data_IF_430257983121
#
_entry.id   IF_430257983121
#
_cell.length_a   1.000
_cell.length_b   1.000
_cell.length_c   1.000
_cell.angle_alpha   90.00
_cell.angle_beta   90.00
_cell.angle_gamma   90.00
#
_symmetry.space_group_name_H-M   'P 1'
#
loop_
_entity.id
_entity.type
_entity.pdbx_description
1 polymer ?
#
# COMPACT_ATOMS: atom_id res chain seq x y z
N UNK A 1 3.84 4.11 19.70
CA UNK A 1 2.96 2.84 19.54
C UNK A 1 1.97 2.22 20.54
N UNK A 2 2.65 2.32 21.62
CA UNK A 2 1.36 1.48 22.90
C UNK A 2 -0.01 2.53 22.75
N UNK A 3 -0.02 3.68 22.61
CA UNK A 3 -1.63 4.34 22.54
C UNK A 3 -2.42 4.02 21.58
N UNK A 4 -1.49 3.40 20.14
CA UNK A 4 -2.39 3.48 19.02
C UNK A 4 -2.40 1.53 19.23
N UNK A 5 -2.16 0.82 19.53
CA UNK A 5 -2.40 -0.51 19.88
C UNK A 5 -3.65 -0.53 21.28
N UNK A 6 -3.27 0.12 22.20
CA UNK A 6 -4.95 0.47 22.75
C UNK A 6 -5.66 0.72 21.92
N UNK A 7 -6.03 1.68 21.43
CA UNK A 7 -7.52 2.64 20.16
C UNK A 7 -7.78 1.38 19.74
N UNK A 8 -6.36 0.53 18.83
CA UNK A 8 -6.80 -0.55 17.86
C UNK A 8 -7.94 -1.96 18.78
N UNK A 9 -7.85 -1.68 19.81
CA UNK A 9 -8.03 -2.70 20.73
C UNK A 9 -9.46 -2.14 21.77
N UNK A 10 -9.72 -1.11 21.70
CA UNK A 10 -11.57 -0.76 22.41
C UNK A 10 -12.27 -1.11 21.81
N UNK A 11 -12.42 -1.39 20.53
CA UNK A 11 -13.45 -2.24 20.12
C UNK A 11 -13.97 -3.40 20.69
N UNK A 12 -12.96 -4.13 20.96
CA UNK A 12 -12.79 -5.51 21.89
C UNK A 12 -13.44 -5.33 23.28
N UNK A 13 -12.24 -4.65 23.80
CA UNK A 13 -11.86 -3.72 25.50
C UNK A 13 -13.79 -3.80 25.66
N UNK A 14 -14.26 -2.88 25.05
CA UNK A 14 -15.36 -2.20 25.19
C UNK A 14 -16.67 -3.54 24.71
N UNK A 15 -16.29 -4.53 24.44
CA UNK A 15 -17.52 -5.21 24.03
C UNK A 15 -18.03 -5.10 22.60
N UNK A 16 -17.44 -4.20 21.60
CA UNK A 16 -18.47 -3.81 20.65
C UNK A 16 -19.26 -1.96 20.69
N UNK A 17 -18.95 -1.73 22.28
CA UNK A 17 -19.27 -0.18 22.74
C UNK A 17 -18.86 0.65 21.65
N UNK A 18 -17.78 0.82 22.13
CA UNK A 18 -16.99 1.97 21.07
C UNK A 18 -15.72 1.66 20.52
N UNK A 19 -15.90 1.85 19.11
CA UNK A 19 -14.84 2.11 18.13
C UNK A 19 -14.44 3.62 17.75
N UNK A 20 -12.88 3.51 18.17
CA UNK A 20 -12.72 5.24 17.46
C UNK A 20 -12.72 4.78 16.01
N UNK A 21 -12.92 6.30 15.83
CA UNK A 21 -12.41 6.76 14.02
C UNK A 21 -11.05 7.52 14.15
N UNK A 22 -10.24 7.03 14.02
CA UNK A 22 -8.84 7.17 14.12
C UNK A 22 -8.47 6.82 13.07
N UNK A 23 -7.67 8.44 11.76
CA UNK A 23 -7.09 8.04 10.96
C UNK A 23 -5.43 8.74 11.03
N UNK A 24 -4.08 7.98 10.91
CA UNK A 24 -2.97 8.46 10.95
C UNK A 24 -2.25 8.36 10.08
N UNK A 25 -2.03 9.99 10.05
CA UNK A 25 -1.49 10.36 9.00
C UNK A 25 -0.16 10.12 8.87
N UNK A 26 1.49 9.29 8.31
CA UNK A 26 2.49 9.07 8.79
C UNK A 26 3.45 8.96 7.05
N UNK A 27 4.05 10.25 7.18
CA UNK A 27 5.47 10.64 6.39
C UNK A 27 5.91 8.88 6.71
N UNK A 28 6.54 8.33 5.36
CA UNK A 28 7.26 7.53 4.91
C UNK A 28 8.47 7.24 4.09
N UNK A 29 9.02 6.30 4.10
CA UNK A 29 10.45 6.35 3.02
C UNK A 29 11.38 7.02 2.62
N UNK A 30 12.43 7.07 1.96
CA UNK A 30 13.48 7.58 1.86
C UNK A 30 13.14 8.55 0.62
N UNK A 31 14.43 8.05 -0.24
CA UNK A 31 14.86 9.43 -1.33
C UNK A 31 14.17 10.53 -1.11
N UNK A 32 14.35 11.07 -0.05
CA UNK A 32 14.71 13.09 0.23
C UNK A 32 16.00 13.69 1.01
N UNK A 33 16.65 12.61 0.79
CA UNK A 33 18.20 12.88 1.58
C UNK A 33 18.02 13.63 2.85
N UNK A 34 16.97 13.18 3.43
CA UNK A 34 16.74 13.03 5.24
C UNK A 34 17.93 12.33 6.26
N UNK A 35 18.87 11.68 5.37
CA UNK A 35 19.68 10.35 6.20
C UNK A 35 18.96 9.79 7.41
N UNK A 36 19.53 8.77 7.74
CA UNK A 36 18.64 7.64 8.65
C UNK A 36 17.63 7.69 8.93
N UNK A 37 17.49 8.87 9.68
CA UNK A 37 16.22 9.04 10.89
C UNK A 37 15.13 9.37 9.95
N UNK A 38 14.74 10.06 8.77
CA UNK A 38 13.95 10.32 7.71
C UNK A 38 13.36 8.75 6.62
N UNK A 39 14.81 8.23 6.91
CA UNK A 39 14.26 7.42 5.82
C UNK A 39 13.67 5.75 6.03
N UNK A 40 13.19 6.24 7.01
CA UNK A 40 12.28 4.88 7.68
C UNK A 40 11.08 4.22 7.07
N UNK A 41 10.83 3.13 6.77
CA UNK A 41 9.69 2.49 6.51
C UNK A 41 9.29 1.66 7.26
N UNK A 42 7.87 1.40 7.96
CA UNK A 42 7.29 0.74 9.15
C UNK A 42 5.59 0.08 8.67
N UNK A 43 6.00 0.40 7.63
CA UNK A 43 4.68 -0.99 6.85
C UNK A 43 4.40 -2.08 7.78
N UNK A 44 5.50 -2.35 7.49
CA UNK A 44 5.29 -4.13 7.81
C UNK A 44 5.29 -4.43 9.73
N UNK A 45 5.57 -3.28 10.40
CA UNK A 45 5.66 -3.40 12.02
C UNK A 45 3.64 -2.79 12.23
N UNK A 46 3.44 -2.05 11.44
CA UNK A 46 2.04 -1.80 11.39
C UNK A 46 0.90 -2.51 11.35
N UNK A 47 1.19 -3.46 9.97
CA UNK A 47 0.54 -4.67 9.53
C UNK A 47 0.21 -5.58 10.09
N UNK A 48 1.38 -6.25 11.00
CA UNK A 48 1.59 -7.18 12.26
C UNK A 48 0.58 -6.75 13.51
N UNK A 49 -0.09 -5.56 13.43
CA UNK A 49 -1.01 -4.89 14.88
C UNK A 49 -2.19 -5.60 14.38
N UNK A 50 -2.95 -6.27 15.19
CA UNK A 50 -4.23 -6.85 14.94
C UNK A 50 -5.37 -5.48 14.81
N UNK A 51 -6.50 -5.36 14.34
CA UNK A 51 -7.14 -4.25 14.61
C UNK A 51 -6.29 -2.82 13.91
N UNK A 52 -5.70 -2.37 13.42
CA UNK A 52 -4.55 -1.90 12.72
C UNK A 52 -5.11 -1.82 10.74
N UNK A 53 -5.67 -0.83 10.22
CA UNK A 53 -5.34 -1.13 9.04
C UNK A 53 -4.42 -0.27 8.55
N UNK A 54 -3.55 -0.40 7.39
CA UNK A 54 -2.15 0.02 7.00
C UNK A 54 -2.57 0.58 5.57
N UNK A 55 -2.68 1.19 5.07
CA UNK A 55 -2.56 1.81 3.36
C UNK A 55 -1.62 2.62 3.10
N UNK A 56 -1.20 2.28 1.86
CA UNK A 56 0.01 2.98 1.05
C UNK A 56 0.12 3.77 -0.55
N UNK A 57 -0.91 4.05 -0.88
CA UNK A 57 -1.42 4.85 -1.98
C UNK A 57 0.05 5.60 -3.01
N UNK A 58 -0.09 5.06 -3.99
CA UNK A 58 1.39 5.09 -4.82
C UNK A 58 0.80 6.45 -6.02
N UNK A 59 -0.76 6.71 -6.35
CA UNK A 59 -1.10 7.52 -7.17
C UNK A 59 -2.09 8.55 -6.19
N UNK A 60 -2.13 9.81 -6.70
CA UNK A 60 -3.26 11.11 -5.96
C UNK A 60 -5.01 10.36 -5.79
N UNK A 61 -4.58 9.72 -7.20
CA UNK A 61 -6.26 9.03 -6.85
C UNK A 61 -6.52 8.43 -5.85
N UNK A 62 -5.78 7.80 -5.80
CA UNK A 62 -6.03 6.50 -4.80
C UNK A 62 -5.73 6.67 -3.23
N UNK A 63 -5.32 7.88 -3.23
CA UNK A 63 -4.69 8.86 -1.88
C UNK A 63 -6.52 9.50 -1.91
N UNK A 64 -6.81 9.70 -2.42
CA UNK A 64 -7.74 10.45 -1.77
C UNK A 64 -9.40 9.51 -1.89
N UNK A 65 -8.94 8.26 -2.80
CA UNK A 65 -10.24 7.36 -2.68
C UNK A 65 -9.72 6.32 -1.42
N UNK A 66 -8.53 6.36 -0.82
CA UNK A 66 -8.37 5.58 0.09
C UNK A 66 -8.42 6.41 1.31
N UNK A 67 -7.86 7.70 1.36
CA UNK A 67 -8.69 8.73 2.40
C UNK A 67 -10.07 9.15 2.77
N UNK A 68 -10.86 8.97 1.63
CA UNK A 68 -12.67 9.41 2.08
C UNK A 68 -12.74 8.17 2.56
N UNK A 69 -12.67 7.01 2.03
CA UNK A 69 -12.71 5.40 2.82
C UNK A 69 -12.66 5.13 4.01
N UNK A 70 -10.90 5.47 4.50
CA UNK A 70 -10.61 5.80 5.76
C UNK A 70 -11.82 6.76 6.73
N UNK A 71 -11.69 7.52 6.47
CA UNK A 71 -12.71 8.84 7.58
C UNK A 71 -14.01 8.06 7.93
N UNK A 72 -14.50 7.06 6.94
CA UNK A 72 -15.83 6.84 7.15
C UNK A 72 -15.86 5.42 8.21
N UNK A 73 -14.82 4.30 7.89
CA UNK A 73 -14.86 3.70 7.78
C UNK A 73 -15.18 2.60 9.65
N UNK A 74 -14.29 3.84 10.29
CA UNK A 74 -14.30 3.77 11.77
C UNK A 74 -13.08 2.86 11.93
N UNK A 75 -12.64 2.92 13.40
CA UNK A 75 -11.51 1.94 13.66
C UNK A 75 -10.29 2.54 13.51
N UNK A 76 -9.26 2.08 13.44
CA UNK A 76 -7.87 2.80 13.36
C UNK A 76 -7.21 2.92 11.88
N UNK A 77 -6.63 3.86 11.18
CA UNK A 77 -6.51 3.53 10.02
C UNK A 77 -4.85 4.59 9.88
N UNK A 78 -3.90 3.33 9.41
CA UNK A 78 -2.48 4.01 8.98
C UNK A 78 -2.28 4.81 7.62
N UNK A 79 -2.37 5.39 7.43
CA UNK A 79 -2.27 5.90 6.03
C UNK A 79 -0.73 6.67 5.75
N UNK A 80 -0.15 5.47 5.13
CA UNK A 80 1.46 5.64 5.34
C UNK A 80 1.43 6.75 3.81
N UNK A 81 2.60 7.93 3.90
CA UNK A 81 2.59 8.99 2.87
C UNK A 81 4.26 8.64 2.25
N UNK A 82 4.46 7.88 0.90
CA UNK A 82 6.30 8.19 0.47
C UNK A 82 6.31 9.59 0.27
N UNK A 83 7.24 9.90 1.32
CA UNK A 83 7.63 11.39 1.11
C UNK A 83 7.73 11.80 -0.44
N UNK A 84 8.90 10.93 -1.21
CA UNK A 84 9.12 10.91 -2.25
C UNK A 84 8.09 11.31 -3.58
N UNK A 85 7.13 10.83 -3.50
CA UNK A 85 5.95 10.99 -4.24
C UNK A 85 5.04 12.25 -3.73
N UNK A 86 5.33 13.22 -2.80
CA UNK A 86 4.57 14.32 -2.74
C UNK A 86 5.00 15.56 -3.96
N UNK A 87 6.12 15.00 -4.28
CA UNK A 87 6.73 16.11 -5.59
C UNK A 87 7.55 15.29 -6.76
N UNK A 88 6.08 14.15 -6.92
CA UNK A 88 6.99 12.84 -8.13
C UNK A 88 5.77 13.95 -8.99
N UNK A 89 5.82 14.24 -9.84
CA UNK A 89 5.00 14.59 -10.91
C UNK A 89 3.87 13.37 -11.77
N UNK A 90 4.80 12.38 -11.91
CA UNK A 90 4.15 11.00 -12.59
C UNK A 90 3.22 10.52 -11.80
N UNK A 91 3.03 10.61 -10.11
CA UNK A 91 1.84 10.15 -9.44
C UNK A 91 0.50 11.28 -9.76
N UNK A 92 0.72 12.38 -10.24
CA UNK A 92 -0.76 13.01 -10.29
C UNK A 92 -1.54 12.81 -10.97
N UNK A 93 -2.82 13.13 -11.02
CA UNK A 93 -4.00 12.61 -11.33
C UNK A 93 -5.10 13.70 -11.68
N UNK A 94 -5.98 13.66 -12.23
CA UNK A 94 -7.18 14.38 -12.04
C UNK A 94 -8.06 13.83 -10.80
N UNK A 95 -8.52 14.82 -10.27
CA UNK A 95 -9.19 14.95 -9.25
C UNK A 95 -10.74 14.09 -9.20
N UNK A 96 -10.81 13.05 -8.48
CA UNK A 96 -12.00 12.18 -8.76
C UNK A 96 -13.06 12.70 -8.60
N UNK A 97 -14.12 12.30 -8.89
CA UNK A 97 -15.41 12.80 -8.16
C UNK A 97 -15.69 12.60 -6.79
N UNK A 98 -16.90 13.20 -6.01
CA UNK A 98 -17.00 13.40 -5.23
C UNK A 98 -17.44 12.15 -3.85
N UNK A 99 -18.16 11.38 -4.93
CA UNK A 99 -18.23 9.77 -4.14
C UNK A 99 -17.17 8.83 -4.27
N UNK A 100 -16.25 9.29 -5.37
CA UNK A 100 -14.87 8.14 -5.45
C UNK A 100 -14.19 7.79 -3.93
N UNK A 101 -14.52 6.45 -4.10
CA UNK A 101 -14.15 5.24 -2.63
C UNK A 101 -13.15 4.11 -2.67
N UNK A 102 -11.86 4.16 -2.36
CA UNK A 102 -11.68 2.91 -2.97
C UNK A 102 -11.58 1.93 -0.86
N UNK A 103 -12.36 1.14 -1.31
CA UNK A 103 -12.09 -0.05 -0.43
C UNK A 103 -11.05 -0.95 0.28
N UNK A 104 -10.57 -1.14 1.38
CA UNK A 104 -9.59 -1.62 1.82
C UNK A 104 -9.47 -3.18 1.08
N UNK A 105 -8.29 -3.51 0.90
CA UNK A 105 -7.93 -4.67 1.15
C UNK A 105 -8.25 -5.39 -1.16
N UNK A 106 -8.23 -3.93 -1.32
CA UNK A 106 -8.43 -4.10 -3.04
C UNK A 106 -6.95 -3.24 -3.81
N UNK A 107 -6.44 -4.43 -4.22
CA UNK A 107 -5.33 -3.95 -5.25
C UNK A 107 -6.00 -3.19 -6.84
N UNK A 108 -4.77 -3.04 -7.55
CA UNK A 108 -5.35 -2.24 -8.91
C UNK A 108 -4.09 -3.26 -9.54
N UNK A 109 -4.37 -3.43 -10.74
CA UNK A 109 -3.47 -3.79 -12.01
C UNK A 109 -3.04 -2.20 -12.38
N UNK A 110 -2.14 -2.57 -12.56
CA UNK A 110 -1.28 -0.79 -13.26
C UNK A 110 -0.77 -1.07 -14.69
N UNK A 111 -0.97 -2.40 -14.89
CA UNK A 111 -0.28 -3.32 -16.23
C UNK A 111 -0.64 -4.07 -16.36
N UNK A 112 -1.34 -4.64 -17.46
CA UNK A 112 -1.36 -6.22 -17.89
C UNK A 112 -0.25 -7.23 -18.19
N UNK A 113 -0.07 -8.31 -17.59
CA UNK A 113 1.04 -9.19 -18.45
C UNK A 113 0.57 -10.58 -17.88
N UNK A 114 1.48 -11.42 -18.90
CA UNK A 114 1.29 -13.02 -18.80
C UNK A 114 2.42 -13.56 -18.61
N UNK A 115 3.35 -13.30 -18.01
CA UNK A 115 4.82 -13.81 -17.58
C UNK A 115 5.33 -13.85 -16.61
N UNK A 116 5.02 -12.56 -15.75
CA UNK A 116 5.87 -12.15 -14.92
C UNK A 116 5.15 -11.19 -13.73
N UNK A 117 4.56 -11.80 -12.22
CA UNK A 117 3.65 -11.03 -11.41
C UNK A 117 4.80 -9.97 -10.92
N UNK A 118 4.46 -9.13 -10.92
CA UNK A 118 5.00 -7.65 -10.14
C UNK A 118 4.32 -6.88 -9.06
N UNK A 119 3.92 -7.70 -7.62
CA UNK A 119 3.29 -7.01 -7.07
C UNK A 119 4.38 -5.57 -6.45
N UNK A 120 3.49 -4.97 -5.77
CA UNK A 120 4.50 -3.37 -5.18
C UNK A 120 3.68 -2.34 -4.53
N UNK A 121 3.54 -1.26 -4.03
CA UNK A 121 2.94 0.12 -3.41
C UNK A 121 4.05 0.81 -3.18
N UNK A 122 3.35 2.35 -2.96
CA UNK A 122 4.23 3.11 -2.62
C UNK A 122 4.77 3.50 -3.43
N UNK A 123 6.09 4.02 -3.44
CA UNK A 123 7.56 4.65 -3.78
C UNK A 123 7.61 3.58 -4.77
N UNK A 124 7.85 2.36 -4.76
CA UNK A 124 8.39 1.67 -5.28
C UNK A 124 7.18 0.69 -6.24
N UNK A 125 6.39 1.34 -6.66
CA UNK A 125 5.26 1.04 -7.56
C UNK A 125 5.92 1.75 -9.58
N UNK A 126 6.51 3.31 -8.76
CA UNK A 126 6.66 3.57 -10.01
C UNK A 126 7.86 3.18 -10.81
N UNK A 127 9.18 2.82 -9.69
CA UNK A 127 10.06 2.10 -10.00
C UNK A 127 9.54 0.52 -10.92
N UNK A 128 8.58 -0.10 -10.28
CA UNK A 128 7.93 -1.26 -11.27
C UNK A 128 7.52 -1.23 -12.19
N UNK A 129 6.99 -0.33 -12.47
CA UNK A 129 6.27 0.19 -13.77
C UNK A 129 7.06 1.02 -14.87
N UNK A 130 8.36 1.08 -14.39
CA UNK A 130 9.83 1.37 -15.60
C UNK A 130 10.01 -0.16 -15.59
N UNK A 131 10.83 -0.44 -14.83
CA UNK A 131 10.89 -1.99 -15.19
C UNK A 131 10.32 -2.67 -15.74
N UNK A 132 8.93 -2.74 -15.69
CA UNK A 132 7.89 -3.70 -16.33
C UNK A 132 7.94 -3.43 -18.03
N UNK A 133 7.87 -1.87 -18.52
CA UNK A 133 8.25 -1.42 -19.54
C UNK A 133 9.78 -1.35 -20.37
N UNK A 134 10.79 -1.42 -19.68
CA UNK A 134 11.90 -2.23 -19.71
C UNK A 134 12.25 -3.71 -20.17
N UNK A 135 11.35 -4.66 -19.48
CA UNK A 135 10.87 -5.94 -19.96
C UNK A 135 10.04 -6.02 -21.18
N UNK A 136 9.31 -5.53 -21.49
CA UNK A 136 8.63 -5.19 -22.67
C UNK A 136 9.37 -5.13 -23.75
N UNK A 137 10.37 -4.82 -23.65
CA UNK A 137 11.52 -4.14 -24.58
C UNK A 137 12.20 -5.41 -25.06
N UNK A 138 12.41 -6.58 -24.02
CA UNK A 138 12.99 -7.72 -24.20
C UNK A 138 12.00 -9.07 -24.68
N UNK A 139 10.51 -8.66 -24.74
CA UNK A 139 9.68 -9.60 -24.79
C UNK A 139 9.05 -10.53 -23.83
N UNK A 140 8.86 -9.76 -22.51
CA UNK A 140 8.60 -10.05 -21.47
C UNK A 140 7.28 -9.05 -20.90
N UNK A 141 6.62 -9.98 -20.72
CA UNK A 141 5.26 -9.64 -20.76
C UNK A 141 4.80 -9.40 -19.07
N UNK A 142 5.14 -8.31 -18.12
CA UNK A 142 5.14 -8.01 -17.16
C UNK A 142 3.31 -7.73 -16.53
N UNK A 143 2.60 -8.40 -15.59
CA UNK A 143 1.43 -7.77 -14.85
C UNK A 143 1.84 -7.47 -13.65
N UNK A 144 1.93 -5.73 -13.42
CA UNK A 144 2.00 -5.29 -12.23
C UNK A 144 0.72 -4.56 -11.53
N UNK A 145 1.08 -5.68 -9.98
CA UNK A 145 -0.22 -5.35 -9.25
C UNK A 145 0.71 -3.97 -8.34
N UNK A 146 -0.50 -3.33 -8.27
CA UNK A 146 -0.30 -2.28 -6.95
C UNK A 146 -1.49 -2.21 -5.93
N UNK A 147 -0.72 -2.90 -4.51
CA UNK A 147 -1.52 -3.08 -3.45
C UNK A 147 -2.41 -2.10 -2.59
N UNK A 148 -1.68 -0.67 -2.74
CA UNK A 148 -2.57 0.00 -2.13
C UNK A 148 -3.17 -0.01 -0.83
N UNK A 149 -3.33 -1.50 -0.04
CA UNK A 149 -3.62 -1.66 0.98
C UNK A 149 -2.67 -2.53 1.48
N UNK A 150 -2.47 -2.31 3.01
CA UNK A 150 -1.46 -3.63 3.08
C UNK A 150 -2.21 -4.56 4.36
N UNK A 151 -3.03 -3.91 4.95
CA UNK A 151 -3.70 -4.28 6.07
C UNK A 151 -4.86 -3.95 6.11
N UNK A 152 -5.85 -4.64 5.69
CA UNK A 152 -6.23 -6.14 4.74
C UNK A 152 -5.20 -5.56 3.22
N UNK A 153 -4.56 -6.89 2.82
CA UNK A 153 -3.90 -6.71 1.47
C UNK A 153 -5.04 -7.71 0.75
N UNK A 154 -5.11 -7.28 -1.19
CA UNK A 154 -5.86 -8.30 -2.09
C UNK A 154 -4.90 -9.51 -2.41
N UNK A 155 -5.26 -10.69 -1.48
CA UNK A 155 -4.75 -12.18 -1.44
C UNK A 155 -5.40 -12.06 -3.10
N UNK A 156 -6.41 -12.50 -3.17
CA UNK A 156 -7.34 -12.72 -4.53
C UNK A 156 -7.15 -12.14 -5.81
N UNK A 157 -6.16 -11.35 -5.61
CA UNK A 157 -6.04 -10.63 -6.87
C UNK A 157 -4.75 -10.92 -6.77
N UNK A 158 -3.48 -10.67 -6.16
CA UNK A 158 -2.41 -11.59 -5.93
C UNK A 158 -2.09 -13.11 -6.75
N UNK A 159 -3.35 -13.60 -6.10
CA UNK A 159 -3.07 -15.22 -6.34
C UNK A 159 -3.67 -15.03 -7.95
N UNK A 160 -4.65 -14.77 -7.80
CA UNK A 160 -5.29 -14.90 -9.75
C UNK A 160 -3.88 -14.19 -10.68
N UNK A 161 -3.25 -13.32 -10.09
CA UNK A 161 -2.07 -12.57 -11.05
C UNK A 161 -1.13 -14.53 -11.55
N UNK A 162 -0.57 -14.78 -10.44
CA UNK A 162 0.41 -15.62 -9.85
C UNK A 162 0.13 -16.70 -10.54
N UNK A 163 -1.00 -17.28 -10.76
CA UNK A 163 -1.87 -18.52 -10.96
C UNK A 163 -1.37 -18.44 -12.77
N UNK A 164 -2.02 -16.83 -13.04
CA UNK A 164 -1.85 -16.45 -14.56
C UNK A 164 -0.63 -17.01 -15.30
N UNK A 165 0.68 -15.97 -14.21
CA UNK A 165 1.87 -15.93 -14.96
C UNK A 165 2.85 -17.14 -14.34
N UNK A 166 2.60 -17.95 -13.80
CA UNK A 166 3.39 -18.63 -12.84
C UNK A 166 4.57 -18.39 -12.12
N UNK A 167 5.13 -16.97 -12.09
CA UNK A 167 6.39 -16.55 -11.43
C UNK A 167 6.16 -14.79 -10.70
N UNK A 168 6.47 -14.69 -9.94
CA UNK A 168 5.90 -13.79 -8.50
C UNK A 168 7.79 -13.06 -8.65
N UNK A 169 7.27 -11.79 -8.63
CA UNK A 169 8.37 -10.69 -7.93
C UNK A 169 7.49 -9.85 -7.38
N UNK A 170 8.28 -9.69 -5.93
CA UNK A 170 7.82 -8.38 -5.13
C UNK A 170 8.63 -7.08 -4.66
N UNK A 171 8.09 -6.48 -4.94
CA UNK A 171 9.71 -5.01 -5.01
C UNK A 171 8.87 -4.32 -3.87
N UNK A 172 9.37 -3.95 -3.17
CA UNK A 172 8.98 -2.79 -2.10
C UNK A 172 10.20 -1.98 -0.98
N UNK A 173 10.08 -0.72 -0.75
CA UNK A 173 11.43 0.45 -0.15
C UNK A 173 11.38 -0.16 1.19
N UNK A 174 10.74 -1.51 1.98
CA UNK A 174 11.45 -1.86 3.00
C UNK A 174 12.34 -2.93 3.46
N UNK A 175 12.97 -3.06 4.33
CA UNK A 175 13.81 -3.94 4.67
C UNK A 175 13.54 -5.72 4.04
N UNK A 176 14.36 -6.33 4.10
CA UNK A 176 14.15 -8.24 3.54
C UNK A 176 13.60 -8.36 5.02
N UNK A 177 14.30 -8.33 5.73
CA UNK A 177 14.14 -9.17 7.36
C UNK A 177 12.89 -8.19 7.95
N UNK A 178 11.89 -8.86 7.71
CA UNK A 178 10.37 -8.32 8.43
C UNK A 178 9.73 -7.45 7.49
N UNK A 179 9.91 -6.75 6.29
CA UNK A 179 9.29 -5.99 5.36
C UNK A 179 8.31 -6.99 5.28
N UNK A 180 7.51 -6.55 4.87
CA UNK A 180 5.77 -6.49 4.23
C UNK A 180 5.71 -7.26 2.94
N UNK A 181 6.38 -7.47 2.28
CA UNK A 181 7.06 -8.23 0.78
C UNK A 181 6.91 -9.33 1.78
N UNK A 182 7.70 -10.05 2.61
CA UNK A 182 7.61 -11.42 3.27
C UNK A 182 6.07 -11.90 3.74
N UNK A 183 5.32 -11.19 3.96
CA UNK A 183 3.52 -11.48 3.94
C UNK A 183 2.88 -11.63 2.71
N UNK A 184 3.46 -10.94 1.51
CA UNK A 184 3.08 -11.56 0.49
C UNK A 184 3.32 -12.71 -0.47
N UNK A 185 4.77 -13.08 -0.18
CA UNK A 185 5.37 -14.01 -0.48
C UNK A 185 4.90 -15.54 -0.07
#
# INVERSE_FOLDING_TARGET
MEQLIECSHDYWRTKGQFSPNIVIRLASGGYIQGGLYHSQNLDAIFAALPGIRVVCPSFADDAVGLMRHSLRAGGVTLFLEPKFLYNYRPTSSSMPGENFMIPFGKAKIRKQGTDITLVSYGNAMHLSLMAAEEMATHGISVEVIDLRSLAPWDRESVFASVHKTGRAVIAHEHYLTGGFGGEVA
#
